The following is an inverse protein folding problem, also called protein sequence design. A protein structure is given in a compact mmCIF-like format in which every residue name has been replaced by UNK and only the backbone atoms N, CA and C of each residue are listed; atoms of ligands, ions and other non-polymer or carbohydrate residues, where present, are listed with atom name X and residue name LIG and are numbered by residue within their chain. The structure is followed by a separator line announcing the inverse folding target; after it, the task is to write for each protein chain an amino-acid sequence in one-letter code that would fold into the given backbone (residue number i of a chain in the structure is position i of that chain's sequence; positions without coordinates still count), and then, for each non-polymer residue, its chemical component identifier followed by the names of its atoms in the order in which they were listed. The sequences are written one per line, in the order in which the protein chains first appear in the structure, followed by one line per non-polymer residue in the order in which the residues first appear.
data_IF_715880812003
#
_entry.id   IF_715880812003
#
_cell.length_a   1.000
_cell.length_b   1.000
_cell.length_c   1.000
_cell.angle_alpha   90.00
_cell.angle_beta   90.00
_cell.angle_gamma   90.00
#
_symmetry.space_group_name_H-M   'P 1'
#
loop_
_entity.id
_entity.type
_entity.pdbx_description
1 polymer ?
#
# COMPACT_ATOMS: atom_id res chain seq x y z
N UNK A 1 -9.63 -12.78 3.29
CA UNK A 1 -9.64 -12.00 4.25
C UNK A 1 -10.47 -11.04 3.77
N UNK A 2 -11.63 -10.45 4.51
CA UNK A 2 -13.11 -9.44 3.94
C UNK A 2 -12.24 -8.02 3.13
N UNK A 3 -13.05 -7.94 2.25
CA UNK A 3 -13.12 -6.62 1.90
C UNK A 3 -13.79 -5.69 2.69
N UNK A 4 -13.50 -4.68 2.93
CA UNK A 4 -14.34 -3.49 3.61
C UNK A 4 -14.20 -2.25 3.40
N UNK A 5 -14.84 -1.62 2.71
CA UNK A 5 -14.05 -0.07 1.35
C UNK A 5 -14.98 1.02 2.67
N UNK A 6 -16.13 0.45 3.17
CA UNK A 6 -17.02 1.48 3.59
C UNK A 6 -16.34 1.94 4.96
N UNK A 7 -15.58 0.99 5.63
CA UNK A 7 -15.62 1.13 7.25
C UNK A 7 -14.92 2.48 7.53
N UNK A 8 -13.76 2.79 6.80
CA UNK A 8 -12.83 4.02 6.74
C UNK A 8 -13.01 5.09 5.84
N UNK A 9 -13.84 4.92 4.84
CA UNK A 9 -13.35 5.86 3.57
C UNK A 9 -14.17 7.44 4.08
N UNK A 10 -14.47 8.01 5.15
CA UNK A 10 -14.79 8.95 5.28
C UNK A 10 -13.34 9.96 6.00
N UNK A 11 -12.74 8.97 7.02
CA UNK A 11 -11.22 9.45 7.08
C UNK A 11 -10.09 9.23 5.62
N UNK A 12 -10.00 8.22 4.88
CA UNK A 12 -9.38 8.39 4.25
C UNK A 12 -9.59 9.54 3.38
N UNK A 13 -10.90 9.94 2.93
CA UNK A 13 -10.81 10.91 2.08
C UNK A 13 -10.75 12.02 2.12
N UNK A 14 -11.20 12.20 3.73
CA UNK A 14 -10.76 13.78 4.40
C UNK A 14 -9.47 13.70 4.20
N UNK A 15 -8.21 12.97 4.17
CA UNK A 15 -7.21 13.35 4.06
C UNK A 15 -6.28 13.38 2.59
N UNK A 16 -7.57 12.68 1.64
CA UNK A 16 -6.95 12.97 0.29
C UNK A 16 -7.00 11.64 -0.35
N UNK A 17 -7.55 10.34 0.33
CA UNK A 17 -7.28 9.22 -0.53
C UNK A 17 -8.39 9.08 -0.69
N UNK A 18 -9.03 9.24 -1.17
CA UNK A 18 -9.70 8.17 -1.97
C UNK A 18 -10.16 7.38 -2.25
N UNK A 19 -10.80 6.49 -3.03
CA UNK A 19 -10.49 4.61 -3.49
C UNK A 19 -10.49 5.09 -4.57
N UNK A 20 -9.85 4.42 -5.30
CA UNK A 20 -8.81 4.53 -6.54
C UNK A 20 -7.96 5.30 -7.06
N UNK A 21 -7.59 6.28 -5.69
CA UNK A 21 -6.80 7.14 -6.03
C UNK A 21 -5.93 7.19 -6.82
N UNK A 22 -5.86 8.22 -8.44
CA UNK A 22 -4.74 7.88 -9.38
C UNK A 22 -3.90 9.00 -8.62
N UNK A 23 -2.31 8.88 -9.32
CA UNK A 23 -0.98 9.68 -9.16
C UNK A 23 -1.34 10.03 -10.39
N UNK A 24 -1.39 9.84 -11.30
CA UNK A 24 -1.13 10.34 -12.75
C UNK A 24 -1.53 8.98 -13.63
N UNK A 25 -2.23 9.76 -15.09
CA UNK A 25 -2.77 9.23 -15.99
C UNK A 25 -1.24 8.46 -17.01
N UNK A 26 0.21 8.80 -16.20
CA UNK A 26 0.99 7.52 -16.93
C UNK A 26 1.92 7.32 -15.80
N UNK A 27 2.16 6.13 -15.43
CA UNK A 27 3.04 5.50 -14.53
C UNK A 27 4.48 5.65 -14.88
N UNK A 28 4.78 5.32 -16.30
CA UNK A 28 5.97 5.68 -16.96
C UNK A 28 6.44 7.12 -16.48
N UNK A 29 5.57 8.12 -17.06
CA UNK A 29 5.88 9.24 -16.80
C UNK A 29 5.71 9.64 -15.26
N UNK A 30 5.40 9.08 -14.54
CA UNK A 30 5.50 9.77 -13.14
C UNK A 30 6.37 9.45 -12.49
N UNK A 31 7.45 8.04 -12.65
CA UNK A 31 8.74 7.57 -12.70
C UNK A 31 9.90 8.18 -13.16
N UNK A 32 9.55 8.80 -14.27
CA UNK A 32 10.48 9.74 -15.22
C UNK A 32 10.59 11.13 -14.52
N UNK A 33 9.65 11.32 -13.84
CA UNK A 33 9.29 12.29 -13.21
C UNK A 33 10.35 12.58 -11.78
N UNK A 34 9.27 11.36 -11.28
CA UNK A 34 10.06 11.35 -9.92
C UNK A 34 10.97 9.86 -9.25
N UNK A 35 12.10 9.96 -10.21
CA UNK A 35 12.84 8.86 -9.86
C UNK A 35 12.99 8.60 -8.60
N UNK A 36 13.40 9.07 -7.72
CA UNK A 36 13.83 8.95 -6.35
C UNK A 36 12.41 8.55 -5.33
N UNK A 37 11.04 8.74 -5.88
CA UNK A 37 10.20 8.31 -5.22
C UNK A 37 9.82 6.94 -5.11
N UNK A 38 9.25 6.44 -3.70
CA UNK A 38 8.91 4.85 -3.54
C UNK A 38 7.80 5.10 -3.76
N UNK A 39 7.27 4.89 -5.42
CA UNK A 39 6.05 4.62 -5.41
C UNK A 39 5.15 3.17 -5.84
N UNK A 40 3.74 2.91 -5.27
CA UNK A 40 3.67 1.67 -5.30
C UNK A 40 1.90 2.02 -5.93
N UNK A 41 1.73 1.81 -7.70
CA UNK A 41 0.79 2.07 -8.59
C UNK A 41 -0.16 0.71 -7.98
N UNK A 42 -1.82 0.60 -7.89
CA UNK A 42 -2.65 0.01 -7.20
C UNK A 42 -2.42 -0.52 -6.27
N UNK A 43 -1.64 0.07 -5.32
CA UNK A 43 -1.55 -0.44 -3.82
C UNK A 43 -2.56 -0.59 -3.11
N UNK A 44 -2.86 -1.59 -2.22
CA UNK A 44 -3.60 -2.15 -0.98
C UNK A 44 -3.46 -1.86 0.40
N UNK A 45 -4.00 -1.68 1.23
CA UNK A 45 -4.35 -0.82 2.61
C UNK A 45 -5.01 -1.69 3.13
N UNK A 46 -4.24 -2.70 4.17
CA UNK A 46 -4.97 -4.00 5.27
C UNK A 46 -4.68 -3.72 6.52
N UNK A 47 -5.83 -3.88 7.34
CA UNK A 47 -5.66 -3.67 8.65
C UNK A 47 -6.44 -5.39 9.27
N UNK A 48 -5.22 -5.62 10.66
CA UNK A 48 -5.52 -7.32 11.13
C UNK A 48 -7.33 -7.73 11.21
N UNK A 49 -8.20 -6.73 11.54
CA UNK A 49 -9.52 -7.13 11.94
C UNK A 49 -10.55 -6.88 10.91
N UNK A 50 -10.38 -5.82 9.98
CA UNK A 50 -11.41 -5.06 9.26
C UNK A 50 -10.58 -5.57 7.87
N UNK A 51 -9.64 -6.20 7.55
CA UNK A 51 -9.10 -6.71 6.21
C UNK A 51 -9.01 -5.52 5.06
N UNK A 52 -9.21 -5.55 3.40
CA UNK A 52 -9.08 -4.56 2.92
C UNK A 52 -9.28 -3.46 3.22
N UNK A 53 -9.34 -2.17 3.60
CA UNK A 53 -10.01 -0.99 3.46
C UNK A 53 -10.24 -0.32 2.28
N UNK A 54 -8.79 0.02 1.69
CA UNK A 54 -8.44 0.67 0.52
C UNK A 54 -7.52 0.22 -0.41
N UNK A 55 -7.54 1.16 -1.23
CA UNK A 55 -6.61 0.50 -2.94
C UNK A 55 -6.61 2.06 -4.23
N UNK A 56 -5.35 2.01 -4.45
CA UNK A 56 -4.90 3.59 -5.26
C UNK A 56 -3.95 3.51 -5.33
N UNK A 57 -3.17 4.40 -6.38
CA UNK A 57 -1.77 4.64 -6.05
C UNK A 57 -1.63 5.44 -4.48
N UNK A 58 -0.21 5.17 -4.75
CA UNK A 58 0.78 5.55 -3.21
C UNK A 58 1.97 6.16 -3.60
N UNK A 59 2.49 6.93 -2.91
CA UNK A 59 3.72 7.37 -3.10
C UNK A 59 4.30 7.64 -1.97
N UNK A 60 4.67 6.48 -1.54
CA UNK A 60 5.19 6.63 0.15
C UNK A 60 6.42 7.40 0.73
N UNK A 61 6.78 8.27 0.01
CA UNK A 61 7.94 8.88 -0.33
C UNK A 61 7.18 10.74 0.26
N UNK A 62 6.02 10.71 -0.47
CA UNK A 62 5.33 12.05 0.06
C UNK A 62 4.10 11.51 1.03
N UNK A 63 3.19 10.29 0.80
CA UNK A 63 2.35 9.93 1.60
C UNK A 63 2.23 9.50 2.79
N UNK A 64 3.32 9.58 3.45
CA UNK A 64 4.29 8.30 4.29
C UNK A 64 3.50 9.07 5.56
N UNK A 65 4.02 10.30 5.61
CA UNK A 65 3.48 11.02 7.43
C UNK A 65 1.62 11.12 7.31
N UNK A 66 0.78 11.25 6.05
CA UNK A 66 -0.57 11.20 6.28
C UNK A 66 -0.93 10.18 6.06
N UNK A 67 -0.76 8.96 5.57
CA UNK A 67 -1.21 7.38 6.51
C UNK A 67 -0.47 6.97 8.13
N UNK A 68 0.25 7.60 8.45
CA UNK A 68 0.81 7.38 9.66
C UNK A 68 -0.37 8.51 10.33
N UNK A 69 -0.83 9.72 10.15
CA UNK A 69 -2.11 10.39 11.17
C UNK A 69 -2.94 9.57 10.79
N UNK A 70 -3.78 9.38 9.54
CA UNK A 70 -4.98 8.41 9.03
C UNK A 70 -4.72 7.05 10.30
N UNK A 71 -3.69 6.51 10.20
CA UNK A 71 -4.04 5.05 11.20
C UNK A 71 -3.61 5.59 12.39
N UNK A 72 -3.14 6.66 13.18
CA UNK A 72 -3.92 6.84 14.64
C UNK A 72 -5.19 7.53 14.51
N UNK A 73 -5.45 8.59 13.81
CA UNK A 73 -7.26 8.86 14.03
C UNK A 73 -7.92 7.75 13.52
N UNK A 74 -8.11 6.71 13.11
CA UNK A 74 -9.02 5.25 12.79
C UNK A 74 -8.16 4.26 14.13
N UNK A 75 -7.37 4.50 14.81
CA UNK A 75 -6.77 3.30 15.90
C UNK A 75 -6.65 2.53 14.70
N UNK A 76 -5.94 2.02 14.28
CA UNK A 76 -4.90 1.10 14.04
C UNK A 76 -4.16 1.13 12.89
N UNK A 77 -3.56 0.07 12.85
CA UNK A 77 -2.12 -0.40 12.38
C UNK A 77 -2.51 -0.80 10.95
N UNK A 78 -2.02 0.09 9.74
CA UNK A 78 -1.84 -0.35 8.68
C UNK A 78 -1.19 -0.63 8.00
N UNK A 79 -1.01 -1.41 6.92
CA UNK A 79 -0.18 -2.53 6.05
C UNK A 79 -0.46 -2.17 4.33
N UNK A 80 0.43 -1.53 4.05
CA UNK A 80 0.46 -0.92 2.85
C UNK A 80 1.08 -2.52 1.62
N UNK A 81 0.51 -2.96 0.65
CA UNK A 81 1.11 -4.10 -0.06
C UNK A 81 0.79 -3.05 -1.61
N UNK A 82 1.66 -3.96 -2.08
CA UNK A 82 1.41 -4.12 -3.70
C UNK A 82 0.11 -4.63 -4.24
N UNK A 83 -0.51 -4.10 -5.98
CA UNK A 83 -1.27 -4.41 -6.50
C UNK A 83 -1.32 -6.40 -6.41
N UNK A 84 -0.22 -6.65 -6.44
CA UNK A 84 -0.73 -8.26 -7.09
C UNK A 84 -0.70 -8.96 -5.18
N UNK A 85 -0.22 -8.31 -4.36
CA UNK A 85 -0.21 -9.28 -3.15
C UNK A 85 -1.29 -9.27 -2.44
N UNK A 86 -2.48 -8.46 -2.73
CA UNK A 86 -3.83 -8.19 -2.52
C UNK A 86 -4.90 -7.75 -3.85
N UNK A 87 -4.42 -8.02 -4.43
CA UNK A 87 -5.19 -8.44 -5.92
C UNK A 87 -5.47 -9.63 -6.78
N UNK A 88 -7.04 -10.18 -6.85
CA UNK A 88 -6.86 -10.76 -7.77
C UNK A 88 -6.75 -12.27 -7.25
N UNK A 89 -7.97 -12.15 -6.66
CA UNK A 89 -8.26 -13.30 -6.02
C UNK A 89 -7.44 -13.57 -3.93
N UNK A 90 -5.70 -12.71 -4.20
CA UNK A 90 -5.19 -12.86 -2.97
C UNK A 90 -5.79 -12.21 -1.71
N UNK A 91 -6.90 -11.00 -2.10
CA UNK A 91 -7.69 -10.09 -0.69
C UNK A 91 -7.80 -11.55 0.08
N UNK A 92 -8.54 -12.54 -0.44
CA UNK A 92 -9.15 -13.82 0.09
C UNK A 92 -8.01 -14.83 1.26
N UNK A 93 -6.43 -14.68 0.78
CA UNK A 93 -5.61 -15.38 1.49
C UNK A 93 -5.53 -14.58 3.45
N UNK A 94 -5.10 -15.16 4.05
CA UNK A 94 -5.73 -14.98 5.33
C UNK A 94 -4.57 -13.74 5.65
N UNK A 95 -4.84 -12.81 7.21
CA UNK A 95 -4.26 -11.55 7.38
C UNK A 95 -2.80 -12.10 7.57
N UNK A 96 -2.15 -13.02 7.84
CA UNK A 96 -0.76 -13.58 8.79
C UNK A 96 0.08 -13.00 7.13
N UNK A 97 -0.49 -14.17 6.15
CA UNK A 97 0.07 -13.98 5.33
C UNK A 97 0.18 -12.78 4.25
N UNK A 98 -0.71 -12.07 4.29
CA UNK A 98 -0.85 -10.70 3.55
C UNK A 98 0.45 -9.75 4.56
N UNK A 99 0.49 -9.81 5.78
CA UNK A 99 1.46 -9.12 6.90
C UNK A 99 2.50 -9.68 6.04
N UNK A 100 3.30 -10.35 6.48
CA UNK A 100 4.62 -10.77 5.43
C UNK A 100 4.99 -10.59 3.95
N UNK A 101 3.89 -10.24 3.22
CA UNK A 101 4.10 -9.61 2.04
C UNK A 101 4.03 -7.81 2.07
N UNK A 102 3.59 -7.21 3.01
CA UNK A 102 3.38 -6.08 3.68
C UNK A 102 4.88 -5.57 3.26
N UNK A 103 4.72 -4.14 2.35
CA UNK A 103 6.06 -3.28 1.77
C UNK A 103 6.05 -2.38 2.90
N UNK A 104 4.89 -1.83 3.61
CA UNK A 104 5.60 -0.88 4.67
C UNK A 104 4.07 -1.02 5.70
N UNK A 105 4.43 -0.60 6.95
CA UNK A 105 3.37 -0.54 8.04
C UNK A 105 3.58 0.89 8.63
N UNK A 106 2.24 1.33 9.17
CA UNK A 106 2.49 2.63 9.95
C UNK A 106 3.38 2.55 11.18
N UNK A 107 3.84 1.83 11.75
CA UNK A 107 4.46 1.61 12.91
C UNK A 107 5.90 1.57 12.37
N UNK A 108 6.42 1.02 11.50
CA UNK A 108 7.60 0.47 11.35
C UNK A 108 8.30 0.93 10.17
N UNK A 109 7.45 1.75 9.50
CA UNK A 109 7.48 2.42 8.03
C UNK A 109 8.16 1.50 7.01
N UNK A 110 8.90 1.48 6.08
CA UNK A 110 9.32 0.36 5.07
C UNK A 110 9.96 -1.03 5.72
N UNK A 111 9.47 -1.76 5.27
CA UNK A 111 9.57 -2.99 6.03
C UNK A 111 10.72 -3.78 4.91
N UNK A 112 12.12 -3.38 5.18
CA UNK A 112 13.20 -3.46 4.58
C UNK A 112 13.22 -5.48 3.97
N UNK A 113 13.37 -6.44 4.85
CA UNK A 113 13.57 -7.67 4.50
C UNK A 113 12.17 -8.07 3.12
N UNK A 114 11.05 -7.38 3.23
CA UNK A 114 10.18 -7.53 1.73
C UNK A 114 11.20 -6.55 0.66
N UNK A 115 10.84 -5.40 1.04
CA UNK A 115 12.06 -4.50 -0.10
C UNK A 115 13.37 -5.56 -0.63
N UNK A 116 13.78 -5.70 -0.35
CA UNK A 116 15.61 -6.62 -0.29
C UNK A 116 15.07 -7.73 -1.15
N UNK A 117 14.26 -8.69 -0.30
CA UNK A 117 13.68 -9.97 -1.53
C UNK A 117 13.42 -9.72 -3.07
N UNK A 118 12.50 -8.37 -2.88
CA UNK A 118 12.01 -8.15 -4.04
C UNK A 118 12.81 -6.99 -5.41
N UNK A 119 13.36 -6.52 -4.94
CA UNK A 119 15.15 -6.15 -5.40
C UNK A 119 15.56 -6.98 -5.82
N UNK A 120 16.50 -7.98 -4.95
CA UNK A 120 17.00 -8.95 -5.40
C UNK A 120 16.32 -9.72 -6.36
N UNK A 121 15.01 -10.34 -6.78
CA UNK A 121 14.46 -11.09 -7.09
C UNK A 121 13.99 -10.05 -8.96
N UNK A 122 14.11 -8.57 -8.78
CA UNK A 122 14.26 -7.94 -9.77
C UNK A 122 15.39 -7.96 -10.84
N UNK A 123 16.90 -8.03 -10.13
CA UNK A 123 18.07 -8.11 -10.52
C UNK A 123 18.43 -9.41 -11.19
N UNK A 124 17.43 -10.58 -10.66
CA UNK A 124 17.83 -11.60 -10.98
C UNK A 124 17.24 -11.83 -12.76
N UNK A 125 16.11 -10.79 -12.81
CA UNK A 125 15.19 -11.04 -14.29
C UNK A 125 15.52 -9.91 -15.13
N UNK A 126 17.02 -9.77 -15.24
CA UNK A 126 18.00 -8.71 -16.26
C UNK A 126 18.97 -9.61 -16.35
N UNK A 127 19.56 -11.03 -16.26
CA UNK A 127 20.29 -11.24 -16.51
C UNK A 127 19.67 -12.73 -17.73
#
# INVERSE_FOLDING_TARGET
MKVNYEKYKDVFEKHGFKLGRLLSFSKGLYKTLYPKNFVLFNANIITRNTGKIWYGDLDLTKDEKVLKKISKEINKELFVLREIDCRFENEKLPFKVLKKRAIWSSKEGLLVKSYLKNFLSSLKKKV
#
